data_IF_802084623492
#
_entry.id   IF_802084623492
#
_cell.length_a   1.000
_cell.length_b   1.000
_cell.length_c   1.000
_cell.angle_alpha   90.00
_cell.angle_beta   90.00
_cell.angle_gamma   90.00
#
_symmetry.space_group_name_H-M   'P 1'
#
loop_
_entity.id
_entity.type
_entity.pdbx_description
1 polymer ?
#
# COMPACT_ATOMS: atom_id res chain seq x y z
N UNK A 1 38.64 55.42 13.51
CA UNK A 1 38.70 53.81 14.03
C UNK A 1 37.12 53.46 14.95
N UNK A 2 36.84 52.41 14.38
CA UNK A 2 36.78 51.95 12.73
C UNK A 2 34.83 51.47 13.22
N UNK A 3 34.23 51.94 11.91
CA UNK A 3 33.89 51.08 10.96
C UNK A 3 33.02 49.54 11.31
N UNK A 4 31.92 49.78 10.68
CA UNK A 4 30.67 48.75 10.44
C UNK A 4 31.11 47.98 9.73
N UNK A 5 30.78 46.19 10.17
CA UNK A 5 29.73 45.35 9.54
C UNK A 5 29.87 44.35 10.14
N UNK A 6 28.53 44.02 10.57
CA UNK A 6 28.01 42.78 10.63
C UNK A 6 27.43 41.84 9.61
N UNK A 7 27.79 40.93 8.91
CA UNK A 7 27.42 40.04 7.80
C UNK A 7 26.36 38.93 8.07
N UNK A 8 25.42 39.46 7.87
CA UNK A 8 24.07 38.53 7.61
C UNK A 8 24.56 37.65 6.57
N UNK A 9 24.89 36.63 6.65
CA UNK A 9 24.80 35.25 6.48
C UNK A 9 23.46 34.44 6.14
N UNK A 10 22.50 34.63 5.01
CA UNK A 10 21.53 33.95 4.61
C UNK A 10 22.05 32.62 4.00
N UNK A 11 21.92 31.68 4.89
CA UNK A 11 21.41 30.42 4.24
C UNK A 11 20.32 29.56 4.20
N UNK A 12 20.26 28.96 3.03
CA UNK A 12 18.92 28.50 3.13
C UNK A 12 18.32 27.63 3.42
N UNK A 13 17.34 28.02 4.80
CA UNK A 13 16.38 26.87 5.56
C UNK A 13 15.88 25.40 4.64
N UNK A 14 17.27 24.47 4.21
CA UNK A 14 16.54 23.42 3.69
C UNK A 14 15.76 22.72 4.53
N UNK A 15 14.27 22.44 4.72
CA UNK A 15 13.24 21.48 5.33
C UNK A 15 13.96 20.32 5.06
N UNK A 16 14.54 20.10 6.21
CA UNK A 16 14.38 18.17 5.75
C UNK A 16 13.36 18.17 6.41
N UNK A 17 11.74 17.82 5.46
CA UNK A 17 11.00 17.01 6.00
C UNK A 17 11.32 15.70 6.32
N UNK A 18 11.55 15.71 7.78
CA UNK A 18 11.31 14.66 8.47
C UNK A 18 10.81 13.60 7.86
N UNK A 19 11.11 12.45 7.45
CA UNK A 19 10.52 11.46 6.78
C UNK A 19 10.14 10.81 7.69
N UNK A 20 9.14 10.86 8.42
CA UNK A 20 8.24 10.47 9.64
C UNK A 20 8.06 9.09 8.87
N UNK A 21 8.99 7.97 9.11
CA UNK A 21 9.02 7.06 8.87
C UNK A 21 8.08 6.29 9.49
N UNK A 22 6.69 6.09 9.67
CA UNK A 22 6.00 4.89 10.28
C UNK A 22 6.22 3.33 9.46
N UNK A 23 6.99 3.36 10.55
CA UNK A 23 7.39 1.88 10.40
C UNK A 23 6.22 1.54 11.02
N UNK A 24 5.16 1.07 10.21
CA UNK A 24 4.12 0.13 10.65
C UNK A 24 4.57 -1.09 10.55
N UNK A 25 4.01 -2.03 12.06
CA UNK A 25 4.16 -2.76 12.05
C UNK A 25 4.37 -4.13 11.16
N UNK A 26 4.64 -4.67 10.81
CA UNK A 26 4.72 -6.05 9.91
C UNK A 26 3.75 -7.27 10.50
N UNK A 27 2.68 -6.74 9.79
CA UNK A 27 1.35 -7.48 10.57
C UNK A 27 0.87 -9.29 10.24
N UNK A 28 1.00 -9.69 11.00
CA UNK A 28 1.36 -11.00 11.03
C UNK A 28 0.32 -12.04 10.50
N UNK A 29 -1.48 -11.62 9.65
CA UNK A 29 -1.38 -11.34 8.88
C UNK A 29 -1.97 -10.44 7.63
N UNK A 30 -0.86 -10.21 7.33
CA UNK A 30 -0.55 -8.99 6.46
C UNK A 30 -1.63 -8.46 5.08
N UNK A 31 -2.44 -8.81 5.07
CA UNK A 31 -3.35 -8.61 4.18
C UNK A 31 -4.26 -7.46 4.29
N UNK A 32 -4.34 -6.47 4.58
CA UNK A 32 -5.37 -5.51 4.52
C UNK A 32 -6.43 -4.79 3.68
N UNK A 33 -7.49 -5.26 3.27
CA UNK A 33 -8.13 -4.28 2.10
C UNK A 33 -9.08 -3.72 2.34
N UNK A 34 -9.21 -2.33 1.11
CA UNK A 34 -10.68 -1.91 1.88
C UNK A 34 -11.17 -1.63 -0.24
N UNK A 35 -12.60 -0.55 0.01
CA UNK A 35 -12.88 -0.30 -1.06
C UNK A 35 -11.54 0.75 -2.08
N UNK A 36 -11.14 1.46 -1.03
CA UNK A 36 -9.88 2.00 -2.06
C UNK A 36 -8.97 1.61 -2.09
N UNK A 37 -8.45 0.43 -1.88
CA UNK A 37 -7.01 -0.43 -2.03
C UNK A 37 -6.83 -1.68 -1.29
N UNK A 38 -5.59 -2.01 -1.23
CA UNK A 38 -5.07 -3.54 -1.04
C UNK A 38 -4.00 -3.28 -0.07
N UNK A 39 -3.31 -3.40 0.78
CA UNK A 39 -1.94 -3.60 1.50
C UNK A 39 -1.71 -5.19 1.59
N UNK A 40 -0.61 -5.62 1.30
CA UNK A 40 -0.37 -7.50 1.26
C UNK A 40 1.28 -7.88 0.80
N UNK A 41 1.57 -8.90 1.74
CA UNK A 41 3.22 -9.37 1.51
C UNK A 41 3.00 -10.11 0.01
N UNK A 42 4.64 -9.85 -0.62
CA UNK A 42 4.60 -10.64 -1.57
C UNK A 42 6.13 -10.88 -1.76
N UNK A 43 6.38 -11.75 -2.51
CA UNK A 43 7.88 -12.31 -2.37
C UNK A 43 8.41 -11.16 -3.46
N UNK A 44 7.97 -10.68 -4.31
CA UNK A 44 8.67 -9.56 -5.64
C UNK A 44 8.04 -8.48 -5.16
N UNK A 45 9.32 -7.76 -5.61
CA UNK A 45 9.27 -6.32 -5.46
C UNK A 45 8.30 -5.70 -6.54
N UNK A 46 7.47 -4.64 -6.09
CA UNK A 46 6.82 -3.64 -7.37
C UNK A 46 7.27 -2.48 -7.46
N UNK A 47 7.56 -2.04 -8.50
CA UNK A 47 7.86 -0.14 -8.52
C UNK A 47 6.46 0.37 -8.47
N UNK A 48 6.20 1.37 -7.75
CA UNK A 48 5.62 2.43 -7.77
C UNK A 48 5.07 2.84 -9.06
N UNK A 49 3.99 3.05 -8.79
CA UNK A 49 3.12 3.89 -10.07
C UNK A 49 3.00 2.31 -11.46
N UNK A 50 3.25 1.42 -10.66
CA UNK A 50 3.46 0.21 -11.99
C UNK A 50 1.32 -0.05 -12.05
N UNK A 51 0.65 -0.20 -12.80
CA UNK A 51 -0.28 -0.66 -13.38
C UNK A 51 -0.29 -2.55 -13.00
N UNK A 52 -1.16 -2.73 -12.14
CA UNK A 52 -1.33 -4.05 -11.84
C UNK A 52 -2.75 -4.62 -11.61
N UNK A 53 -2.67 -5.85 -12.08
CA UNK A 53 -4.10 -6.74 -11.70
C UNK A 53 -4.02 -7.79 -10.11
N UNK A 54 -4.50 -7.23 -9.35
CA UNK A 54 -4.39 -7.78 -8.59
C UNK A 54 -5.98 -8.97 -7.94
N UNK A 55 -5.67 -10.03 -7.76
CA UNK A 55 -6.83 -11.19 -7.13
C UNK A 55 -6.93 -11.44 -5.73
N UNK A 56 -8.39 -10.98 -5.39
CA UNK A 56 -8.29 -11.14 -3.93
C UNK A 56 -9.61 -11.84 -3.66
N UNK A 57 -9.44 -13.07 -2.52
CA UNK A 57 -9.96 -14.03 -2.63
C UNK A 57 -10.87 -13.52 -1.30
N UNK A 58 -12.05 -13.68 -1.27
CA UNK A 58 -12.88 -12.98 -0.39
C UNK A 58 -13.19 -14.23 0.58
N UNK A 59 -13.73 -13.29 2.01
CA UNK A 59 -13.99 -14.54 3.20
C UNK A 59 -15.01 -15.56 2.31
N UNK A 60 -15.34 -16.97 3.44
CA UNK A 60 -16.31 -17.83 3.24
C UNK A 60 -17.90 -17.20 3.10
N UNK A 61 -17.94 -15.96 4.28
CA UNK A 61 -18.94 -15.29 4.60
C UNK A 61 -19.40 -14.30 3.65
N UNK A 62 -18.73 -13.69 2.26
CA UNK A 62 -18.71 -12.46 1.62
C UNK A 62 -18.17 -13.24 0.24
N UNK A 63 -19.44 -13.59 -0.36
CA UNK A 63 -19.04 -13.64 -1.52
C UNK A 63 -19.10 -15.32 -1.85
N UNK A 64 -19.44 -16.29 -0.64
CA UNK A 64 -19.23 -17.48 -0.91
C UNK A 64 -17.37 -17.76 -1.04
N UNK A 65 -16.53 -17.04 -0.65
CA UNK A 65 -15.38 -17.31 -0.79
C UNK A 65 -14.44 -16.96 -2.21
N UNK A 66 -15.48 -16.60 -3.03
CA UNK A 66 -14.53 -16.43 -4.77
C UNK A 66 -13.91 -15.55 -4.78
N UNK A 67 -13.14 -15.21 -5.50
CA UNK A 67 -12.24 -14.33 -6.20
C UNK A 67 -13.01 -13.48 -7.04
N UNK A 68 -12.52 -12.03 -6.30
CA UNK A 68 -12.70 -11.10 -6.98
C UNK A 68 -11.11 -10.47 -8.24
N UNK A 69 -11.03 -9.87 -9.29
CA UNK A 69 -9.99 -9.34 -9.73
C UNK A 69 -10.80 -7.51 -9.92
N UNK A 70 -8.81 -7.25 -9.19
CA UNK A 70 -9.07 -5.77 -8.66
C UNK A 70 -8.01 -5.08 -10.06
N UNK A 71 -8.46 -4.12 -10.73
CA UNK A 71 -7.50 -3.56 -11.30
C UNK A 71 -6.93 -2.67 -10.51
N UNK A 72 -5.65 -1.80 -10.34
CA UNK A 72 -5.21 -1.29 -8.83
C UNK A 72 -3.41 -0.68 -9.78
N UNK A 73 -2.98 0.57 -8.86
CA UNK A 73 -1.62 1.07 -8.80
C UNK A 73 -1.11 0.26 -7.84
N UNK A 74 -0.02 0.30 -8.24
CA UNK A 74 1.33 -0.17 -7.05
C UNK A 74 1.27 1.65 -6.56
N UNK A 75 1.10 1.65 -4.87
CA UNK A 75 1.59 3.07 -4.16
C UNK A 75 2.58 3.55 -3.78
N UNK A 76 3.33 1.94 -3.22
CA UNK A 76 3.96 2.20 -2.47
C UNK A 76 4.88 0.37 -2.00
N UNK A 77 5.11 -0.24 -2.24
CA UNK A 77 6.27 -1.11 -1.95
C UNK A 77 7.51 -1.32 -1.41
N UNK A 78 7.66 -1.77 -0.06
CA UNK A 78 9.02 -1.58 0.87
C UNK A 78 9.06 -2.77 1.48
N UNK A 79 10.44 -3.36 1.83
CA UNK A 79 10.65 -4.20 2.49
C UNK A 79 12.31 -4.65 1.97
N UNK A 80 12.13 -5.53 2.04
CA UNK A 80 14.13 -6.08 2.16
C UNK A 80 14.29 -7.61 0.89
N UNK A 81 15.08 -7.39 -0.10
CA UNK A 81 15.54 -8.04 -0.75
C UNK A 81 16.09 -9.52 -0.54
N UNK A 82 16.74 -9.19 0.60
CA UNK A 82 17.60 -10.41 0.97
C UNK A 82 16.50 -11.10 1.95
N UNK A 83 15.27 -10.95 2.44
CA UNK A 83 14.13 -12.08 2.61
C UNK A 83 13.23 -12.76 1.87
N UNK A 84 13.56 -11.72 0.46
CA UNK A 84 12.05 -11.75 -0.51
C UNK A 84 11.00 -11.46 0.34
N UNK A 85 11.20 -10.47 1.15
CA UNK A 85 10.03 -10.22 1.81
C UNK A 85 9.83 -8.58 1.54
N UNK A 86 8.42 -8.14 1.25
CA UNK A 86 8.25 -7.11 0.74
C UNK A 86 6.60 -6.82 1.18
N UNK A 87 5.91 -5.58 1.02
CA UNK A 87 4.90 -5.23 1.51
C UNK A 87 4.38 -3.96 0.56
N UNK A 88 3.50 -4.52 -0.16
CA UNK A 88 2.47 -3.57 -1.53
C UNK A 88 1.49 -3.72 -1.17
N UNK A 89 1.42 -1.62 -1.21
CA UNK A 89 0.65 -1.16 -1.50
C UNK A 89 -0.20 -0.52 -3.15
N UNK A 90 -1.48 -0.96 -2.96
CA UNK A 90 -2.17 -1.07 -4.33
C UNK A 90 -3.19 -0.29 -4.07
N UNK A 91 -3.63 0.97 -4.91
CA UNK A 91 -4.75 1.43 -4.84
C UNK A 91 -5.44 0.97 -6.09
N UNK A 92 -6.76 0.90 -5.72
CA UNK A 92 -7.67 0.19 -7.07
C UNK A 92 -8.14 1.50 -8.10
N UNK A 93 -8.16 1.11 -9.25
CA UNK A 93 -8.55 1.74 -10.51
C UNK A 93 -10.39 1.29 -10.49
N UNK A 94 -11.17 2.19 -10.35
CA UNK A 94 -12.13 1.88 -11.77
C UNK A 94 -13.08 0.44 -11.10
N UNK A 95 -13.06 0.48 -9.27
CA UNK A 95 -13.75 -0.85 -9.06
C UNK A 95 -15.43 -0.59 -9.93
N UNK A 96 -16.11 -2.02 -9.88
CA UNK A 96 -17.33 -1.84 -10.00
C UNK A 96 -17.94 -1.83 -8.61
N UNK A 97 -19.22 -1.19 -9.01
CA UNK A 97 -19.72 -0.88 -7.59
C UNK A 97 -20.40 -1.91 -6.94
N UNK A 98 -20.52 -3.17 -7.31
CA UNK A 98 -21.07 -4.22 -6.95
C UNK A 98 -19.53 -5.08 -6.38
N UNK A 99 -18.48 -4.72 -6.65
CA UNK A 99 -17.08 -5.05 -5.80
C UNK A 99 -16.69 -4.54 -4.92
N UNK A 100 -17.06 -3.01 -4.86
CA UNK A 100 -16.87 -2.29 -3.97
C UNK A 100 -17.67 -2.35 -2.70
N UNK A 101 -18.45 -2.89 -2.87
CA UNK A 101 -19.63 -3.86 -1.77
C UNK A 101 -19.17 -4.60 -1.10
N UNK A 102 -18.69 -6.13 -2.17
CA UNK A 102 -18.27 -6.94 -1.44
C UNK A 102 -17.12 -6.42 -0.68
N UNK A 103 -16.01 -5.48 -1.13
CA UNK A 103 -15.01 -5.79 -0.31
C UNK A 103 -15.20 -4.64 0.85
N UNK A 104 -15.88 -3.78 0.75
CA UNK A 104 -16.42 -3.06 2.16
C UNK A 104 -17.20 -4.28 2.95
N UNK A 105 -17.94 -5.00 2.62
CA UNK A 105 -18.55 -6.26 3.52
C UNK A 105 -17.19 -6.58 4.08
N UNK A 106 -16.18 -7.31 3.09
CA UNK A 106 -15.12 -8.07 3.73
C UNK A 106 -14.17 -7.43 4.51
N UNK A 107 -14.49 -6.09 4.75
CA UNK A 107 -13.19 -5.64 5.17
C UNK A 107 -13.91 -5.46 6.88
N UNK A 108 -15.39 -5.59 6.80
CA UNK A 108 -15.97 -5.71 8.58
C UNK A 108 -15.91 -7.24 8.69
N UNK A 109 -15.71 -8.10 7.90
CA UNK A 109 -15.78 -9.29 8.98
C UNK A 109 -13.94 -9.76 8.49
N UNK A 110 -13.28 -9.18 8.28
CA UNK A 110 -11.30 -8.92 8.17
C UNK A 110 -11.22 -9.35 10.11
N UNK A 111 -11.67 -9.06 10.78
CA UNK A 111 -11.34 -9.63 12.16
C UNK A 111 -11.38 -11.04 12.79
N UNK A 112 -11.89 -12.15 11.86
CA UNK A 112 -11.97 -13.36 11.90
C UNK A 112 -11.77 -14.27 10.82
N UNK A 113 -11.26 -13.86 9.55
CA UNK A 113 -10.86 -15.15 8.80
C UNK A 113 -9.43 -14.16 7.48
N UNK A 114 -8.74 -15.45 7.24
CA UNK A 114 -7.49 -15.14 5.98
C UNK A 114 -8.25 -14.35 4.59
N UNK A 115 -7.57 -13.39 4.16
CA UNK A 115 -7.43 -12.99 3.12
C UNK A 115 -6.34 -13.87 2.36
N UNK A 116 -6.31 -13.89 0.85
CA UNK A 116 -5.19 -14.39 0.15
C UNK A 116 -5.04 -12.67 -1.12
N UNK A 117 -4.16 -12.21 -1.23
CA UNK A 117 -3.78 -11.54 -2.40
C UNK A 117 -2.68 -11.75 -3.48
N UNK A 118 -2.99 -11.95 -4.58
CA UNK A 118 -1.85 -12.10 -5.60
C UNK A 118 -1.75 -11.07 -6.32
N UNK A 119 -0.83 -10.41 -6.93
CA UNK A 119 -0.84 -8.72 -8.00
C UNK A 119 -0.11 -9.42 -8.84
N UNK A 120 -0.40 -8.80 -10.11
CA UNK A 120 0.20 -9.73 -11.74
C UNK A 120 0.34 -7.82 -12.09
N UNK A 121 1.68 -7.67 -12.78
CA UNK A 121 1.94 -6.45 -13.77
C UNK A 121 1.15 -6.60 -14.71
N UNK A 122 0.87 -5.59 -15.61
CA UNK A 122 0.20 -5.06 -16.56
C UNK A 122 1.40 -4.78 -17.12
N UNK A 123 1.36 -4.83 -18.19
CA UNK A 123 2.82 -4.88 -19.21
C UNK A 123 2.84 -3.06 -19.61
#
# INVERSE_FOLDING_TARGET
>A
MNADKQTFVTAPRTSSLASKTTRKPAQKNGVHVSANGITFPSSTYMTPFTEVQVRVQMPKGVNNGHFVNCRGVVVDCHGTSAKNQFEVAVAFLNLPKNIENELRQAQRTMETLSLTATATRLG
#
